data_IF_225232533006
#
_entry.id   IF_225232533006
#
_cell.length_a   1.000
_cell.length_b   1.000
_cell.length_c   1.000
_cell.angle_alpha   90.00
_cell.angle_beta   90.00
_cell.angle_gamma   90.00
#
_symmetry.space_group_name_H-M   'P 1'
#
loop_
_entity.id
_entity.type
_entity.pdbx_description
1 polymer ?
#
# COMPACT_ATOMS: atom_id res chain seq x y z
N UNK A 1 -17.62 8.51 -22.27
CA UNK A 1 -17.82 7.32 -22.17
C UNK A 1 -15.97 6.57 -22.62
N UNK A 2 -15.40 6.72 -21.46
CA UNK A 2 -13.31 6.45 -21.85
C UNK A 2 -13.47 5.05 -21.57
N UNK A 3 -13.07 4.70 -22.56
CA UNK A 3 -12.87 2.46 -22.05
C UNK A 3 -11.31 2.52 -21.22
N UNK A 4 -11.86 2.09 -19.96
CA UNK A 4 -11.24 0.65 -19.56
C UNK A 4 -9.42 0.11 -20.17
N UNK A 5 -8.59 1.54 -19.60
CA UNK A 5 -7.05 0.93 -20.32
C UNK A 5 -6.32 1.00 -18.26
N UNK A 6 -6.49 0.25 -17.98
CA UNK A 6 -5.71 -0.10 -16.54
C UNK A 6 -6.00 -1.38 -15.79
N UNK A 7 -6.39 -2.82 -16.68
CA UNK A 7 -6.20 -4.11 -16.59
C UNK A 7 -4.75 -5.01 -16.29
N UNK A 8 -3.92 -4.31 -15.63
CA UNK A 8 -2.85 -5.78 -15.07
C UNK A 8 -3.07 -5.32 -13.95
N UNK A 9 -3.72 -6.02 -13.00
CA UNK A 9 -3.84 -6.08 -11.47
C UNK A 9 -2.50 -7.23 -11.00
N UNK A 10 -1.97 -6.76 -9.84
CA UNK A 10 -0.88 -7.57 -9.10
C UNK A 10 0.53 -6.97 -9.25
N UNK A 11 0.45 -6.12 -10.34
CA UNK A 11 2.58 -6.20 -10.12
C UNK A 11 2.38 -4.60 -9.57
N UNK A 12 1.18 -3.46 -10.26
CA UNK A 12 1.81 -2.26 -9.73
C UNK A 12 2.02 -1.55 -8.67
N UNK A 13 1.57 -2.10 -7.61
CA UNK A 13 1.20 -1.63 -6.42
C UNK A 13 1.65 -1.65 -5.18
N UNK A 14 2.81 -2.49 -5.11
CA UNK A 14 3.37 -2.32 -3.67
C UNK A 14 2.92 -1.66 -2.99
N UNK A 15 3.11 -0.33 -3.12
CA UNK A 15 3.16 1.40 -2.77
C UNK A 15 1.50 1.54 -1.97
N UNK A 16 0.64 1.06 -2.88
CA UNK A 16 -1.07 1.20 -2.70
C UNK A 16 -0.63 0.12 -1.67
N UNK A 17 -0.64 -1.40 -1.78
CA UNK A 17 -0.78 -2.73 -1.26
C UNK A 17 -0.06 -2.20 0.44
N UNK A 18 1.13 -1.55 0.65
CA UNK A 18 1.36 -1.00 1.55
C UNK A 18 0.53 0.04 2.07
N UNK A 19 0.22 1.14 1.64
CA UNK A 19 -0.62 1.91 2.22
C UNK A 19 -2.18 1.48 2.82
N UNK A 20 -2.40 0.37 2.46
CA UNK A 20 -4.17 -0.31 2.31
C UNK A 20 -3.92 -1.24 3.68
N UNK A 21 -2.56 -1.85 3.38
CA UNK A 21 -1.76 -2.85 4.95
C UNK A 21 -1.49 -2.12 6.32
N UNK A 22 -1.11 -1.11 5.96
CA UNK A 22 -0.72 0.12 6.97
C UNK A 22 -2.07 0.95 7.76
N UNK A 23 -2.81 0.59 6.70
CA UNK A 23 -4.25 1.35 7.54
C UNK A 23 -4.95 -0.02 8.38
N UNK A 24 -5.19 -1.36 7.74
CA UNK A 24 -5.63 -2.43 7.98
C UNK A 24 -5.04 -2.35 9.80
N UNK A 25 -3.41 -2.48 9.93
CA UNK A 25 -3.10 -2.57 10.94
C UNK A 25 -3.11 -1.30 11.98
N UNK A 26 -3.41 -1.23 11.79
CA UNK A 26 -4.17 0.49 12.43
C UNK A 26 -5.01 0.40 13.04
N UNK A 27 -5.77 -0.47 12.24
CA UNK A 27 -7.29 -1.11 13.07
C UNK A 27 -7.38 -2.68 13.74
N UNK A 28 -6.04 -2.75 14.48
CA UNK A 28 -6.08 -3.56 15.24
C UNK A 28 -6.32 -5.51 14.29
N UNK A 29 -6.02 -5.40 13.04
CA UNK A 29 -6.26 -6.59 12.29
C UNK A 29 -4.29 -7.03 12.19
N UNK A 30 -3.51 -7.72 13.01
CA UNK A 30 -2.24 -8.14 13.39
C UNK A 30 -1.94 -8.95 12.49
N UNK A 31 -2.47 -9.70 11.61
CA UNK A 31 -2.13 -10.35 9.87
C UNK A 31 -1.51 -9.50 9.08
N UNK A 32 -1.88 -8.10 9.34
CA UNK A 32 -1.83 -6.95 8.40
C UNK A 32 -0.54 -6.52 8.12
N UNK A 33 0.10 -5.93 9.49
CA UNK A 33 1.86 -5.67 10.12
C UNK A 33 2.45 -6.49 9.16
N UNK A 34 2.24 -7.72 9.37
CA UNK A 34 3.61 -8.47 8.54
C UNK A 34 3.21 -8.71 7.34
N UNK A 35 1.86 -8.52 6.84
CA UNK A 35 1.98 -7.97 5.38
C UNK A 35 3.31 -6.93 4.96
N UNK A 36 2.34 -6.09 5.74
CA UNK A 36 2.81 -4.51 5.64
C UNK A 36 4.04 -4.53 5.63
N UNK A 37 5.39 -5.62 6.27
CA UNK A 37 6.61 -5.66 6.88
C UNK A 37 7.11 -6.27 5.32
N UNK A 38 6.46 -7.93 5.06
CA UNK A 38 6.82 -7.83 4.02
C UNK A 38 6.80 -7.33 2.59
N UNK A 39 5.76 -6.53 2.21
CA UNK A 39 5.15 -5.41 1.17
C UNK A 39 7.14 -4.43 1.39
N UNK A 40 7.11 -3.96 2.41
CA UNK A 40 7.94 -3.33 2.46
C UNK A 40 9.43 -3.24 2.28
N UNK A 41 9.27 -4.44 2.08
CA UNK A 41 11.26 -5.61 1.44
C UNK A 41 10.98 -5.78 -0.28
N UNK A 42 10.10 -5.39 -0.34
CA UNK A 42 9.82 -5.33 -2.61
C UNK A 42 9.66 -3.92 -2.32
N UNK A 43 10.03 -2.89 -1.95
CA UNK A 43 10.06 -1.20 -2.03
C UNK A 43 11.40 -1.08 -1.96
N UNK A 44 11.65 -0.22 -3.09
CA UNK A 44 13.10 0.75 -3.05
C UNK A 44 13.01 1.72 -2.03
N UNK A 45 14.27 2.38 -0.88
CA UNK A 45 13.62 3.76 0.24
C UNK A 45 12.91 4.82 -0.49
N UNK A 46 12.82 5.28 -1.94
CA UNK A 46 12.25 6.29 -2.28
C UNK A 46 10.90 5.81 -2.13
N UNK A 47 10.71 4.43 -3.25
CA UNK A 47 9.20 4.29 -2.82
C UNK A 47 8.47 3.84 -1.67
N UNK A 48 9.17 3.17 -0.89
CA UNK A 48 8.58 3.21 0.66
C UNK A 48 8.31 4.41 1.23
N UNK A 49 8.71 5.21 1.38
CA UNK A 49 8.77 6.85 1.61
C UNK A 49 7.46 7.52 0.90
N UNK A 50 7.57 7.16 -0.46
CA UNK A 50 6.14 7.98 -1.21
C UNK A 50 5.15 6.98 -0.55
N UNK A 51 4.92 5.20 -0.21
CA UNK A 51 4.29 4.90 0.39
C UNK A 51 3.57 5.00 1.65
N UNK A 52 5.06 5.29 2.50
CA UNK A 52 4.27 5.74 3.88
C UNK A 52 3.39 7.25 3.57
N UNK A 53 3.53 8.36 2.95
CA UNK A 53 2.83 9.18 2.52
C UNK A 53 1.41 8.67 2.31
N UNK A 54 1.44 7.78 1.30
CA UNK A 54 -0.11 7.34 1.15
C UNK A 54 -0.88 7.09 1.89
N UNK A 55 -0.39 6.00 2.56
CA UNK A 55 -0.99 5.45 4.33
C UNK A 55 -1.52 6.79 4.97
N UNK A 56 -0.59 7.61 5.12
CA UNK A 56 -1.00 8.87 6.05
C UNK A 56 -2.04 9.58 5.71
N UNK A 57 -2.31 9.84 4.20
CA UNK A 57 -2.97 10.18 3.68
C UNK A 57 -4.29 9.66 3.92
N UNK A 58 -4.69 8.25 3.81
CA UNK A 58 -5.59 7.70 4.28
C UNK A 58 -6.02 7.64 5.72
N UNK A 59 -5.40 7.74 6.16
CA UNK A 59 -5.55 7.14 7.94
C UNK A 59 -6.20 9.04 8.77
N UNK A 60 -5.49 9.89 7.61
CA UNK A 60 -5.93 11.57 8.17
C UNK A 60 -7.41 11.78 7.55
N UNK A 61 -8.09 10.97 6.72
CA UNK A 61 -9.84 10.73 6.36
C UNK A 61 -10.30 10.98 7.56
#
# INVERSE_FOLDING_TARGET
MSLISGTVGWAQDYKQVYAWLSVSAANAQTKAASWRDATAEKLTPERLSDAQKVATRYIEQ
#
